data_IF_112382851382
#
_entry.id   IF_112382851382
#
_cell.length_a   1.000
_cell.length_b   1.000
_cell.length_c   1.000
_cell.angle_alpha   90.00
_cell.angle_beta   90.00
_cell.angle_gamma   90.00
#
_symmetry.space_group_name_H-M   'P 1'
#
loop_
_entity.id
_entity.type
_entity.pdbx_description
1 polymer ?
#
# COMPACT_ATOMS: atom_id res chain seq x y z
N UNK A 1 26.11 -17.21 -14.80
CA UNK A 1 25.87 -17.37 -13.65
C UNK A 1 24.34 -16.81 -13.45
N UNK A 2 24.35 -17.55 -11.89
CA UNK A 2 23.15 -17.06 -11.35
C UNK A 2 23.58 -15.97 -10.16
N UNK A 3 22.48 -15.01 -10.41
CA UNK A 3 22.55 -14.45 -9.45
C UNK A 3 20.96 -13.83 -8.61
N UNK A 4 21.00 -13.44 -7.14
CA UNK A 4 20.07 -13.71 -6.53
C UNK A 4 20.16 -12.74 -5.37
N UNK A 5 18.89 -12.41 -4.54
CA UNK A 5 18.96 -11.74 -3.38
C UNK A 5 19.41 -12.84 -2.47
N UNK A 6 20.38 -12.47 -1.94
CA UNK A 6 21.10 -12.97 -0.43
C UNK A 6 20.34 -13.19 0.92
N UNK A 7 19.31 -14.30 0.43
CA UNK A 7 18.55 -14.63 1.59
C UNK A 7 18.27 -16.35 1.66
N UNK A 8 17.33 -16.53 2.21
CA UNK A 8 16.99 -18.38 2.12
C UNK A 8 15.31 -18.51 2.21
N UNK A 9 14.97 -19.59 1.78
CA UNK A 9 13.48 -19.61 2.57
C UNK A 9 13.27 -20.30 3.54
N UNK A 10 13.06 -19.84 4.51
CA UNK A 10 12.69 -20.07 5.81
C UNK A 10 11.38 -19.94 6.51
N UNK A 11 10.55 -19.70 5.58
CA UNK A 11 8.98 -19.93 5.77
C UNK A 11 8.27 -21.25 5.28
N UNK A 12 7.23 -21.91 5.90
CA UNK A 12 7.27 -23.10 5.66
C UNK A 12 5.73 -23.43 5.21
N UNK A 13 4.66 -23.87 4.68
CA UNK A 13 3.33 -24.28 4.63
C UNK A 13 3.39 -25.73 4.28
N UNK A 14 2.40 -26.73 5.05
CA UNK A 14 2.22 -27.72 4.79
C UNK A 14 0.45 -28.35 5.21
N UNK A 15 0.08 -28.54 3.81
CA UNK A 15 -1.66 -29.30 4.57
C UNK A 15 -1.14 -30.36 3.95
N UNK A 16 -2.75 -31.10 3.57
CA UNK A 16 -3.35 -32.41 3.17
C UNK A 16 -3.71 -32.30 1.61
N UNK A 17 -3.48 -31.02 1.32
CA UNK A 17 -3.52 -30.67 -0.35
C UNK A 17 -2.25 -30.49 -1.25
N UNK A 18 -1.74 -31.68 -1.56
CA UNK A 18 -0.66 -31.88 -2.62
C UNK A 18 -0.79 -30.04 -3.51
N UNK A 19 -1.55 -29.56 -4.40
CA UNK A 19 -1.66 -28.52 -4.88
C UNK A 19 -1.40 -27.43 -4.39
N UNK A 20 -2.50 -27.13 -2.92
CA UNK A 20 -1.74 -25.64 -2.16
C UNK A 20 -0.37 -26.01 -1.71
N UNK A 21 0.19 -26.70 -1.38
CA UNK A 21 1.98 -27.23 -0.67
C UNK A 21 2.41 -27.00 -2.25
N UNK A 22 2.88 -27.11 -3.36
CA UNK A 22 2.83 -26.99 -4.70
C UNK A 22 3.22 -25.63 -4.97
N UNK A 23 1.86 -24.88 -4.44
CA UNK A 23 1.33 -23.35 -5.12
C UNK A 23 1.76 -22.52 -3.99
N UNK A 24 2.12 -22.51 -2.70
CA UNK A 24 3.32 -22.17 -1.75
C UNK A 24 4.83 -22.39 -2.07
N UNK A 25 4.89 -23.07 -2.39
CA UNK A 25 6.61 -23.39 -3.08
C UNK A 25 7.09 -22.56 -4.35
N UNK A 26 5.68 -22.37 -5.62
CA UNK A 26 6.07 -21.78 -6.56
C UNK A 26 5.74 -20.55 -6.86
N UNK A 27 4.96 -19.28 -5.50
CA UNK A 27 4.78 -18.46 -4.46
C UNK A 27 6.46 -17.66 -4.22
N UNK A 28 7.20 -18.71 -3.04
CA UNK A 28 8.70 -18.32 -2.50
C UNK A 28 9.02 -18.25 -3.36
N UNK A 29 8.73 -19.36 -4.73
CA UNK A 29 9.93 -18.97 -5.87
C UNK A 29 9.71 -17.88 -6.26
N UNK A 30 8.64 -17.41 -6.74
CA UNK A 30 8.57 -16.07 -7.56
C UNK A 30 8.66 -14.91 -6.66
N UNK A 31 8.43 -14.73 -5.34
CA UNK A 31 8.74 -13.40 -4.76
C UNK A 31 10.78 -14.05 -5.02
N UNK A 32 10.97 -14.63 -4.40
CA UNK A 32 12.59 -14.15 -4.81
C UNK A 32 13.21 -14.01 -6.09
N UNK A 33 12.73 -14.53 -7.69
CA UNK A 33 13.31 -13.92 -8.75
C UNK A 33 12.71 -12.79 -8.84
N UNK A 34 11.57 -12.35 -8.24
CA UNK A 34 11.24 -10.18 -8.25
C UNK A 34 12.31 -9.72 -7.43
N UNK A 35 13.20 -10.23 -6.78
CA UNK A 35 14.07 -9.40 -5.43
C UNK A 35 15.47 -9.53 -6.54
N UNK A 36 15.70 -8.44 -5.81
CA UNK A 36 17.57 -8.09 -6.36
C UNK A 36 18.14 -6.86 -5.86
N UNK A 37 18.68 -5.95 -6.46
CA UNK A 37 18.68 -4.37 -5.58
C UNK A 37 17.52 -3.72 -5.30
N UNK A 38 16.16 -4.22 -5.92
CA UNK A 38 14.99 -3.19 -5.38
C UNK A 38 13.81 -4.86 -5.53
N UNK A 39 13.02 -4.48 -5.31
CA UNK A 39 11.60 -5.42 -5.64
C UNK A 39 11.32 -5.05 -6.90
N UNK A 40 10.73 -6.14 -7.88
CA UNK A 40 10.22 -6.17 -9.16
C UNK A 40 9.01 -6.87 -9.32
N UNK A 41 8.01 -5.61 -9.66
CA UNK A 41 6.57 -6.08 -10.21
C UNK A 41 6.52 -7.60 -11.05
N UNK A 42 7.33 -7.53 -12.21
CA UNK A 42 7.59 -9.29 -12.41
C UNK A 42 9.15 -8.84 -13.39
N UNK A 43 9.74 -10.41 -13.29
CA UNK A 43 10.80 -10.73 -13.83
C UNK A 43 10.92 -10.17 -15.20
N UNK A 44 10.11 -9.97 -16.05
CA UNK A 44 10.93 -10.13 -17.65
C UNK A 44 10.51 -8.58 -18.04
N UNK A 45 8.95 -8.46 -18.26
CA UNK A 45 8.34 -6.78 -18.51
C UNK A 45 8.99 -5.27 -18.30
N UNK A 46 8.32 -5.39 -17.32
CA UNK A 46 8.76 -4.41 -16.01
C UNK A 46 9.99 -3.86 -15.43
N UNK A 47 10.05 -4.50 -15.04
CA UNK A 47 10.99 -5.28 -13.84
C UNK A 47 11.44 -3.68 -13.20
N UNK A 48 10.14 -3.37 -12.84
CA UNK A 48 9.94 -2.07 -11.95
C UNK A 48 9.51 -2.20 -10.36
N UNK A 49 9.93 -1.37 -9.45
CA UNK A 49 9.41 -1.29 -8.27
C UNK A 49 8.29 -0.37 -8.06
N UNK A 50 7.22 -1.15 -8.32
CA UNK A 50 5.66 -0.53 -8.14
C UNK A 50 5.51 -0.36 -6.85
N UNK A 51 4.84 0.35 -6.61
CA UNK A 51 4.50 1.08 -5.19
C UNK A 51 3.42 0.08 -4.32
N UNK A 52 2.48 -0.18 -5.03
CA UNK A 52 1.09 -1.83 -5.05
C UNK A 52 1.99 -2.45 -5.04
N UNK A 53 2.73 -3.06 -5.56
CA UNK A 53 3.40 -4.31 -6.12
C UNK A 53 4.16 -4.44 -4.93
N UNK A 54 4.88 -3.78 -4.37
CA UNK A 54 6.00 -3.74 -3.07
C UNK A 54 4.96 -4.01 -1.94
N UNK A 55 3.63 -3.48 -1.69
CA UNK A 55 2.99 -3.26 -0.07
C UNK A 55 2.60 -5.04 -0.31
N UNK A 56 2.21 -5.03 -1.55
CA UNK A 56 2.02 -7.16 -1.06
C UNK A 56 3.47 -8.20 -0.97
N UNK A 57 4.41 -7.60 -1.68
CA UNK A 57 5.73 -8.01 -2.07
C UNK A 57 6.32 -8.58 -0.07
N UNK A 58 6.50 -7.43 0.11
CA UNK A 58 7.13 -6.84 1.47
C UNK A 58 6.31 -7.72 2.47
N UNK A 59 4.77 -7.75 2.95
CA UNK A 59 4.29 -8.72 3.15
C UNK A 59 4.42 -10.32 3.40
N UNK A 60 4.67 -10.53 1.78
CA UNK A 60 4.94 -12.23 1.75
C UNK A 60 6.54 -12.37 1.78
N UNK A 61 7.23 -11.54 1.99
CA UNK A 61 8.86 -11.54 2.99
C UNK A 61 8.74 -12.05 4.32
N UNK A 62 7.58 -11.66 4.60
CA UNK A 62 7.56 -12.33 6.30
C UNK A 62 7.50 -13.05 6.32
N UNK A 63 6.72 -13.74 6.20
CA UNK A 63 5.92 -15.25 5.88
C UNK A 63 6.98 -16.42 4.86
N UNK A 64 7.71 -15.59 4.27
CA UNK A 64 7.94 -16.95 3.23
C UNK A 64 9.83 -16.80 3.10
N UNK A 65 10.85 -15.57 3.26
CA UNK A 65 11.81 -15.78 3.62
C UNK A 65 12.72 -15.36 4.76
N UNK A 66 14.01 -15.22 4.92
CA UNK A 66 14.95 -15.38 6.24
C UNK A 66 14.79 -13.81 6.45
N UNK A 67 14.67 -13.15 7.67
CA UNK A 67 15.11 -11.90 8.02
C UNK A 67 16.17 -11.04 7.28
N UNK A 68 16.89 -11.51 6.53
CA UNK A 68 18.08 -10.75 5.80
C UNK A 68 17.27 -10.52 4.67
N UNK A 69 16.20 -11.02 4.34
CA UNK A 69 15.02 -10.33 3.31
C UNK A 69 14.67 -8.63 3.33
N UNK A 70 14.60 -8.73 4.71
CA UNK A 70 14.03 -7.11 5.76
C UNK A 70 14.82 -6.13 4.86
N UNK A 71 16.42 -6.22 4.88
CA UNK A 71 17.02 -5.06 4.43
C UNK A 71 16.73 -4.54 3.00
N UNK A 72 15.94 -5.65 2.34
CA UNK A 72 15.60 -5.04 0.79
C UNK A 72 14.15 -4.41 1.07
N UNK A 73 13.00 -4.99 1.66
CA UNK A 73 12.16 -4.09 2.46
C UNK A 73 12.32 -2.82 2.76
N UNK A 74 13.05 -2.65 3.78
CA UNK A 74 14.20 -1.34 4.56
C UNK A 74 14.43 -0.29 3.44
N UNK A 75 15.49 -0.96 2.08
CA UNK A 75 15.58 -0.19 1.24
C UNK A 75 14.46 0.29 0.78
N UNK A 76 13.36 -0.13 0.36
CA UNK A 76 12.66 0.53 -0.81
C UNK A 76 11.29 1.24 0.44
N UNK A 77 11.00 1.13 1.70
CA UNK A 77 10.57 2.24 1.51
C UNK A 77 11.09 3.24 2.09
N UNK A 78 12.10 3.40 1.97
CA UNK A 78 13.34 4.89 2.54
C UNK A 78 13.37 5.38 1.13
N UNK A 79 13.62 4.52 -0.19
CA UNK A 79 13.46 4.77 -1.79
C UNK A 79 12.47 5.61 -1.72
N UNK A 80 10.98 5.06 -1.90
CA UNK A 80 9.97 5.82 -1.97
C UNK A 80 10.27 6.84 -1.63
N UNK A 81 10.34 7.56 0.28
CA UNK A 81 10.20 8.33 0.24
C UNK A 81 11.26 9.71 -0.31
N UNK A 82 12.85 9.29 -0.88
CA UNK A 82 13.49 10.11 -1.46
C UNK A 82 13.69 10.43 -2.50
N UNK A 83 12.37 9.73 -3.17
CA UNK A 83 12.50 10.03 -4.67
C UNK A 83 10.64 10.87 -4.38
N UNK A 84 10.26 10.95 -3.11
CA UNK A 84 8.86 11.74 -2.71
C UNK A 84 9.15 13.33 -3.82
N UNK A 85 8.55 13.75 -4.68
CA UNK A 85 8.36 15.00 -5.56
C UNK A 85 8.32 16.26 -4.78
N UNK A 86 8.66 17.51 -5.25
CA UNK A 86 8.42 18.50 -4.71
C UNK A 86 7.30 18.91 -4.59
N UNK A 87 6.30 18.75 -5.65
CA UNK A 87 4.68 18.88 -5.29
C UNK A 87 4.15 17.81 -4.47
N UNK A 88 4.86 16.94 -3.26
CA UNK A 88 4.95 16.01 -2.02
C UNK A 88 3.57 14.33 -2.89
N UNK A 89 3.81 14.83 -3.83
CA UNK A 89 3.74 13.31 -4.93
C UNK A 89 4.66 12.10 -4.61
N UNK A 90 4.24 10.84 -4.73
CA UNK A 90 5.41 10.03 -5.01
C UNK A 90 5.39 9.52 -6.10
N UNK A 91 6.31 8.85 -7.19
CA UNK A 91 6.66 7.94 -7.87
C UNK A 91 5.93 6.72 -7.80
N UNK A 92 4.81 6.31 -8.88
CA UNK A 92 4.84 4.51 -8.20
C UNK A 92 5.73 3.49 -8.77
N UNK A 93 6.27 3.87 -9.91
CA UNK A 93 7.95 2.93 -10.11
C UNK A 93 9.04 3.91 -9.57
N UNK A 94 9.94 3.25 -8.68
CA UNK A 94 10.90 3.87 -7.78
C UNK A 94 12.40 2.85 -8.01
N UNK A 95 13.20 3.76 -9.18
CA UNK A 95 13.57 4.33 -9.67
C UNK A 95 12.69 4.73 -10.82
N UNK A 96 12.14 6.04 -10.77
CA UNK A 96 10.90 6.41 -12.10
C UNK A 96 11.26 5.92 -13.50
N UNK A 97 12.83 6.17 -13.83
CA UNK A 97 12.98 5.56 -15.41
C UNK A 97 12.32 6.77 -15.64
N UNK A 98 11.60 6.12 -17.22
CA UNK A 98 10.65 6.49 -18.22
C UNK A 98 9.11 6.55 -17.74
N UNK A 99 8.87 6.00 -16.47
CA UNK A 99 7.24 5.73 -15.86
C UNK A 99 7.07 6.82 -14.72
N UNK A 100 7.31 7.78 -15.22
CA UNK A 100 6.76 8.76 -14.24
C UNK A 100 5.16 9.29 -13.85
N UNK A 101 4.75 8.08 -13.08
CA UNK A 101 3.38 7.66 -12.93
C UNK A 101 3.34 7.94 -11.71
N UNK A 102 2.06 8.54 -11.07
CA UNK A 102 1.64 8.66 -9.28
C UNK A 102 0.04 7.67 -10.29
N UNK A 103 0.35 6.58 -8.93
CA UNK A 103 -1.15 5.98 -9.02
C UNK A 103 -1.34 6.02 -7.18
N UNK A 104 -2.70 6.94 -7.43
CA UNK A 104 -2.80 7.67 -5.94
C UNK A 104 -2.91 6.56 -4.89
N UNK A 105 -4.02 5.64 -5.31
CA UNK A 105 -5.03 4.39 -4.08
C UNK A 105 -3.88 3.16 -3.96
N UNK A 106 -2.81 3.28 -4.58
CA UNK A 106 -1.61 2.76 -4.36
C UNK A 106 -0.51 3.16 -3.52
N UNK A 107 -0.26 4.39 -3.64
CA UNK A 107 0.95 5.07 -2.92
C UNK A 107 -0.44 5.51 -1.62
N UNK A 108 -1.38 5.61 -1.45
CA UNK A 108 -1.99 5.33 -0.09
C UNK A 108 -1.90 4.01 0.85
N UNK A 109 -2.13 3.28 -0.18
CA UNK A 109 -1.84 2.09 0.56
C UNK A 109 -0.66 1.41 0.93
N UNK A 110 0.81 2.07 0.40
CA UNK A 110 1.87 1.87 1.04
C UNK A 110 2.38 3.24 2.36
N UNK A 111 1.39 4.39 2.34
CA UNK A 111 2.48 5.14 2.77
C UNK A 111 1.59 4.97 4.15
N UNK A 112 0.10 4.13 4.11
CA UNK A 112 -0.32 3.79 5.32
C UNK A 112 -0.14 2.26 5.39
N UNK A 113 -0.68 1.15 5.22
CA UNK A 113 -0.74 -0.14 5.57
C UNK A 113 0.73 -0.25 4.92
N UNK A 114 1.37 -0.32 4.19
CA UNK A 114 2.78 -0.57 3.79
C UNK A 114 3.50 -0.48 4.75
N UNK A 115 3.71 0.52 5.19
CA UNK A 115 4.72 1.22 6.28
C UNK A 115 4.29 0.19 7.82
N UNK A 116 3.22 0.63 8.10
CA UNK A 116 2.84 0.02 9.22
C UNK A 116 3.08 -1.70 9.22
N UNK A 117 2.92 -2.51 7.93
CA UNK A 117 3.19 -3.58 8.09
C UNK A 117 4.76 -3.96 7.98
N UNK A 118 5.66 -2.88 7.39
CA UNK A 118 6.96 -3.17 7.46
C UNK A 118 7.52 -3.06 9.24
N UNK A 119 6.52 -2.36 9.86
CA UNK A 119 6.94 -2.00 11.12
C UNK A 119 6.62 -3.01 11.96
N UNK A 120 5.44 -3.70 11.72
CA UNK A 120 4.94 -5.28 12.44
C UNK A 120 5.84 -6.51 12.06
N UNK A 121 6.34 -6.43 11.12
CA UNK A 121 7.13 -7.48 10.28
C UNK A 121 8.42 -7.57 11.14
N UNK A 122 9.46 -6.12 11.21
CA UNK A 122 10.67 -5.90 11.62
C UNK A 122 10.43 -5.65 12.98
N UNK A 123 9.78 -4.08 13.32
CA UNK A 123 10.18 -3.84 14.51
C UNK A 123 10.97 -2.47 14.52
N UNK A 124 11.31 -2.44 13.47
CA UNK A 124 12.24 -0.74 12.99
C UNK A 124 11.34 0.13 13.08
N UNK A 125 11.34 0.90 13.82
CA UNK A 125 10.49 2.23 14.26
C UNK A 125 11.58 3.66 13.93
N UNK A 126 13.29 2.77 13.65
CA UNK A 126 14.02 4.28 13.18
C UNK A 126 13.67 4.51 11.69
N UNK A 127 13.73 3.47 10.93
CA UNK A 127 13.01 3.34 9.59
C UNK A 127 11.19 4.07 9.30
N UNK A 128 10.59 3.63 10.26
CA UNK A 128 9.22 4.33 10.35
C UNK A 128 9.68 6.10 10.30
N UNK A 129 10.30 6.21 11.64
CA UNK A 129 10.71 7.41 12.04
C UNK A 129 11.27 8.42 10.17
N UNK A 130 12.35 7.57 9.56
CA UNK A 130 12.74 8.27 8.59
C UNK A 130 11.92 8.51 7.68
N UNK A 131 10.74 7.33 7.26
CA UNK A 131 9.68 7.87 6.20
C UNK A 131 8.91 8.67 6.93
N UNK A 132 8.13 8.80 7.94
CA UNK A 132 7.45 9.59 8.28
C UNK A 132 7.03 11.12 7.78
N UNK A 133 8.39 12.38 7.65
CA UNK A 133 8.08 13.31 6.63
C UNK A 133 7.61 13.51 5.30
N UNK A 134 7.96 12.24 4.30
CA UNK A 134 7.11 11.82 3.07
C UNK A 134 5.84 11.74 3.12
N UNK A 135 5.42 10.63 4.03
CA UNK A 135 3.83 9.78 4.31
C UNK A 135 3.19 11.39 4.55
N UNK A 136 4.00 12.14 5.76
CA UNK A 136 2.84 13.53 6.41
C UNK A 136 2.90 14.08 5.13
N UNK A 137 3.57 14.25 4.36
CA UNK A 137 3.30 15.53 3.02
C UNK A 137 2.15 14.92 2.13
N UNK A 138 2.69 13.51 1.92
CA UNK A 138 1.70 12.98 0.88
C UNK A 138 0.56 12.61 1.60
N UNK A 139 -0.42 12.32 2.83
CA UNK A 139 -1.11 12.40 3.42
C UNK A 139 -1.77 13.80 3.54
N UNK A 140 -1.48 15.08 3.81
CA UNK A 140 -1.36 16.63 3.86
C UNK A 140 -2.01 16.92 2.31
N UNK A 141 -1.66 16.24 1.21
CA UNK A 141 -1.76 16.61 0.54
C UNK A 141 -3.42 16.51 -0.29
N UNK A 142 -3.55 15.60 0.22
CA UNK A 142 -5.11 15.11 -0.29
C UNK A 142 -6.14 16.16 1.17
N UNK A 143 -6.74 17.04 0.30
CA UNK A 143 -7.83 17.83 0.72
C UNK A 143 -9.18 16.92 1.20
N UNK A 144 -9.45 16.98 2.19
CA UNK A 144 -10.71 17.03 2.87
C UNK A 144 -11.60 17.88 3.19
N UNK A 145 -12.81 17.39 2.79
CA UNK A 145 -14.02 17.95 2.77
C UNK A 145 -14.61 18.93 3.93
N UNK A 146 -15.27 19.67 3.88
CA UNK A 146 -16.57 19.68 5.31
C UNK A 146 -17.12 18.52 5.87
N UNK A 147 -17.69 17.69 5.15
CA UNK A 147 -18.11 16.37 5.16
C UNK A 147 -17.13 15.40 5.42
N UNK A 148 -16.17 15.52 5.90
CA UNK A 148 -14.73 14.63 5.97
C UNK A 148 -14.45 13.51 5.22
N UNK A 149 -15.20 13.39 3.42
CA UNK A 149 -14.88 13.14 2.90
C UNK A 149 -13.36 13.52 2.13
N UNK A 150 -12.51 12.65 1.55
CA UNK A 150 -11.55 13.39 0.70
C UNK A 150 -12.07 13.73 -0.50
N UNK A 151 -11.26 14.79 -1.05
CA UNK A 151 -11.32 15.33 -2.74
C UNK A 151 -10.66 14.31 -3.64
N UNK A 152 -11.84 13.32 -4.42
CA UNK A 152 -11.01 12.85 -5.55
C UNK A 152 -9.90 13.20 -6.65
N UNK A 153 -9.10 12.61 -6.19
CA UNK A 153 -7.77 12.84 -7.53
C UNK A 153 -7.18 11.99 -8.45
N UNK A 154 -7.35 11.42 -9.22
CA UNK A 154 -7.41 10.80 -10.02
C UNK A 154 -5.52 10.41 -10.41
N UNK A 155 -4.69 11.73 -9.76
CA UNK A 155 -2.98 11.35 -10.53
C UNK A 155 -3.05 11.36 -11.80
N UNK A 156 -1.72 10.79 -11.63
CA UNK A 156 -1.31 10.56 -13.14
C UNK A 156 -1.84 9.30 -14.07
N UNK A 157 -2.08 8.43 -12.99
CA UNK A 157 -2.97 7.21 -13.92
C UNK A 157 -3.76 6.71 -12.30
N UNK A 158 -5.39 6.76 -12.87
CA UNK A 158 -5.85 6.35 -12.06
C UNK A 158 -6.56 5.24 -12.06
N UNK A 159 -5.67 4.40 -11.36
CA UNK A 159 -5.04 3.10 -11.32
C UNK A 159 -5.74 1.73 -10.29
N UNK A 160 -7.38 1.46 -10.22
CA UNK A 160 -7.18 0.25 -9.08
C UNK A 160 -7.32 -0.84 -9.28
N UNK A 161 -5.97 -1.48 -9.91
CA UNK A 161 -6.21 -2.76 -10.51
C UNK A 161 -6.61 -3.00 -11.69
N UNK A 162 -6.36 -4.29 -11.98
CA UNK A 162 -7.35 -4.83 -13.41
C UNK A 162 -8.72 -5.25 -13.23
N UNK A 163 -9.79 -5.06 -14.76
CA UNK A 163 -10.80 -5.04 -14.71
C UNK A 163 -11.85 -3.85 -14.89
N UNK A 164 -13.16 -4.13 -15.08
CA UNK A 164 -13.98 -2.95 -16.11
C UNK A 164 -14.45 -2.27 -14.99
N UNK A 165 -15.44 -2.89 -13.32
CA UNK A 165 -16.38 -1.89 -12.46
C UNK A 165 -15.27 -1.63 -11.62
N UNK A 166 -14.57 -0.63 -12.19
CA UNK A 166 -13.70 0.41 -10.91
C UNK A 166 -14.44 1.41 -10.19
N UNK A 167 -15.01 1.24 -9.14
CA UNK A 167 -15.43 2.47 -8.74
C UNK A 167 -14.47 3.04 -7.94
N UNK A 168 -13.69 3.73 -8.47
CA UNK A 168 -12.71 4.84 -8.29
C UNK A 168 -13.16 5.71 -6.96
N UNK A 169 -14.28 6.43 -7.29
CA UNK A 169 -14.11 7.26 -6.23
C UNK A 169 -14.80 6.85 -4.76
N UNK A 170 -15.27 5.75 -4.55
CA UNK A 170 -15.57 4.92 -3.41
C UNK A 170 -14.00 4.29 -2.92
N UNK A 171 -13.30 3.61 -4.19
CA UNK A 171 -12.21 3.05 -3.15
C UNK A 171 -11.29 4.04 -2.88
N UNK A 172 -11.12 5.15 -3.25
CA UNK A 172 -10.21 6.45 -3.00
C UNK A 172 -10.56 6.61 -1.21
N UNK A 173 -12.18 6.70 -1.08
CA UNK A 173 -12.37 7.10 -0.03
C UNK A 173 -11.64 5.96 1.34
N UNK A 174 -12.29 4.64 1.31
CA UNK A 174 -12.00 3.45 1.37
C UNK A 174 -10.00 3.66 1.74
N UNK A 175 -9.32 3.29 0.89
CA UNK A 175 -8.21 4.03 0.79
C UNK A 175 -7.53 5.05 1.84
N UNK A 176 -8.01 6.36 1.64
CA UNK A 176 -7.55 7.22 2.42
C UNK A 176 -8.08 7.10 3.90
N UNK A 177 -8.83 6.17 4.50
CA UNK A 177 -9.19 6.03 5.61
C UNK A 177 -8.45 4.82 6.09
N UNK A 178 -8.34 4.19 5.35
CA UNK A 178 -6.72 3.16 5.83
C UNK A 178 -5.71 3.54 6.25
N UNK A 179 -5.41 4.12 4.78
CA UNK A 179 -4.33 5.65 5.33
C UNK A 179 -3.88 5.94 6.60
N UNK A 180 -5.39 6.65 7.09
CA UNK A 180 -5.01 7.63 7.94
C UNK A 180 -5.35 6.80 9.19
N UNK A 181 -5.70 5.76 9.23
CA UNK A 181 -5.80 4.58 10.84
C UNK A 181 -4.00 4.51 10.43
N UNK A 182 -3.86 3.78 9.73
CA UNK A 182 -2.11 3.48 9.61
C UNK A 182 -1.05 4.41 10.25
N UNK A 183 -1.02 5.32 9.08
CA UNK A 183 -1.01 6.92 9.51
C UNK A 183 -0.72 6.95 11.21
N UNK A 184 -1.76 7.06 11.56
CA UNK A 184 -1.91 7.42 13.03
C UNK A 184 -1.17 6.36 13.49
N UNK A 185 -0.92 5.59 14.00
CA UNK A 185 -0.53 4.24 14.20
C UNK A 185 1.32 4.46 13.88
N UNK A 186 1.89 5.07 12.89
CA UNK A 186 2.97 5.32 12.71
C UNK A 186 3.40 6.58 13.53
N UNK A 187 2.59 7.95 13.47
CA UNK A 187 2.53 8.77 14.21
C UNK A 187 2.99 8.61 15.64
N UNK A 188 1.93 7.66 16.34
CA UNK A 188 2.07 7.70 17.71
C UNK A 188 2.93 7.10 18.09
N UNK A 189 3.19 5.75 16.92
CA UNK A 189 4.94 5.21 17.49
C UNK A 189 6.01 5.75 17.75
N UNK A 190 5.99 7.19 16.79
CA UNK A 190 7.23 8.56 16.88
C UNK A 190 6.83 9.16 18.02
N UNK A 191 6.08 9.12 18.55
CA UNK A 191 5.72 10.78 19.25
C UNK A 191 4.97 11.67 18.88
N UNK A 192 4.57 11.81 17.37
CA UNK A 192 4.14 12.63 16.65
C UNK A 192 2.44 12.82 17.10
N UNK A 193 1.96 12.92 18.44
CA UNK A 193 1.28 13.19 18.97
C UNK A 193 -0.55 13.62 18.55
N UNK A 194 0.25 15.16 17.54
CA UNK A 194 -0.74 15.99 17.34
C UNK A 194 -1.15 15.54 15.75
N UNK A 195 -0.29 14.81 15.40
CA UNK A 195 -0.43 14.25 13.96
C UNK A 195 -1.58 12.77 14.24
N UNK A 196 -0.72 12.07 15.14
CA UNK A 196 -1.62 10.66 15.74
C UNK A 196 -3.01 11.74 15.51
N UNK A 197 -3.83 12.13 16.63
CA UNK A 197 -4.80 12.90 16.93
C UNK A 197 -5.41 13.53 16.17
N UNK A 198 -4.90 14.32 15.07
CA UNK A 198 -5.55 14.91 13.89
C UNK A 198 -6.17 13.75 13.28
N UNK A 199 -5.43 12.58 12.20
CA UNK A 199 -5.41 11.81 11.26
C UNK A 199 -6.78 10.51 12.11
N UNK A 200 -6.71 10.38 13.72
CA UNK A 200 -7.77 9.64 14.52
C UNK A 200 -8.82 10.26 14.01
N UNK A 201 -9.10 11.23 14.08
CA UNK A 201 -10.17 12.44 14.35
C UNK A 201 -10.74 12.36 13.05
N UNK A 202 -10.10 12.31 12.04
CA UNK A 202 -10.26 12.61 9.95
C UNK A 202 -10.57 11.35 9.84
N UNK A 203 -10.08 10.27 10.36
CA UNK A 203 -10.28 8.65 10.05
C UNK A 203 -11.70 8.29 10.27
N UNK A 204 -12.11 9.10 11.51
CA UNK A 204 -13.35 8.88 12.23
C UNK A 204 -14.55 9.45 11.22
N UNK A 205 -14.16 10.55 10.98
CA UNK A 205 -15.26 11.72 10.40
C UNK A 205 -15.60 10.55 8.63
N UNK A 206 -14.68 10.52 8.29
CA UNK A 206 -14.43 10.13 6.85
C UNK A 206 -15.50 8.39 7.13
N UNK A 207 -15.40 7.70 8.03
CA UNK A 207 -15.70 6.14 7.70
C UNK A 207 -17.22 6.62 8.50
N UNK A 208 -17.62 7.58 9.54
CA UNK A 208 -19.28 8.32 9.38
C UNK A 208 -19.87 8.54 8.01
N UNK A 209 -19.31 8.96 7.37
CA UNK A 209 -19.60 9.69 6.04
C UNK A 209 -19.51 8.97 4.88
N UNK A 210 -18.53 8.06 5.03
CA UNK A 210 -18.40 6.85 3.80
C UNK A 210 -19.77 5.81 3.97
N UNK A 211 -20.32 5.90 5.02
CA UNK A 211 -21.14 5.03 5.87
C UNK A 211 -22.19 5.05 5.13
N UNK A 212 -22.51 6.49 5.42
CA UNK A 212 -23.61 7.11 5.40
C UNK A 212 -24.12 7.43 3.99
N UNK A 213 -22.90 7.97 2.96
CA UNK A 213 -23.37 7.93 2.11
C UNK A 213 -22.93 7.15 0.91
N UNK A 214 -22.49 6.30 1.13
CA UNK A 214 -22.00 5.09 0.01
C UNK A 214 -22.17 3.66 0.26
N UNK A 215 -22.75 3.67 1.12
CA UNK A 215 -23.91 2.21 1.86
C UNK A 215 -25.02 2.44 1.10
N UNK A 216 -25.03 0.92 0.57
CA UNK A 216 -26.52 0.84 -0.43
C UNK A 216 -27.09 -0.30 0.29
N UNK A 217 -27.31 -0.72 1.38
CA UNK A 217 -27.80 -1.62 2.23
C UNK A 217 -27.22 -2.92 1.73
N UNK A 218 -26.47 -3.21 0.88
CA UNK A 218 -25.91 -4.26 0.38
C UNK A 218 -24.06 -4.54 -0.36
N UNK A 219 -23.75 -3.26 -0.34
CA UNK A 219 -22.48 -2.54 -0.59
C UNK A 219 -22.05 -1.27 -0.77
N UNK A 220 -21.06 -0.69 -0.77
CA UNK A 220 -20.40 0.58 -1.31
C UNK A 220 -20.65 0.69 -2.27
N UNK A 221 -20.72 1.75 -3.00
CA UNK A 221 -21.00 2.60 -4.03
C UNK A 221 -21.41 3.92 -4.13
N UNK A 222 -20.24 4.87 -4.87
CA UNK A 222 -20.61 5.89 -5.41
C UNK A 222 -21.63 6.11 -6.05
N UNK A 223 -22.37 6.75 -5.69
CA UNK A 223 -23.91 7.45 -6.40
C UNK A 223 -23.76 7.69 -7.70
N UNK A 224 -22.67 8.04 -8.32
CA UNK A 224 -22.73 8.45 -10.18
C UNK A 224 -22.12 7.16 -10.27
N UNK A 225 -21.57 6.11 -9.74
CA UNK A 225 -21.05 5.04 -10.56
C UNK A 225 -22.11 4.23 -11.06
N UNK A 226 -22.33 3.81 -12.26
CA UNK A 226 -23.02 2.60 -12.77
C UNK A 226 -22.64 1.43 -13.48
N UNK A 227 -21.48 0.78 -13.17
CA UNK A 227 -20.94 -0.45 -13.59
C UNK A 227 -21.21 -1.75 -12.54
N UNK A 228 -21.06 -3.04 -12.24
CA UNK A 228 -21.29 -3.61 -10.85
C UNK A 228 -20.70 -3.37 -10.06
N UNK A 229 -20.57 -4.10 -8.96
CA UNK A 229 -20.76 -3.95 -7.29
C UNK A 229 -19.15 -4.27 -7.83
N UNK A 230 -18.36 -2.98 -7.14
CA UNK A 230 -16.85 -3.16 -7.37
C UNK A 230 -15.84 -4.05 -6.12
N UNK A 231 -15.52 -5.27 -6.41
CA UNK A 231 -15.40 -5.99 -5.11
C UNK A 231 -13.79 -5.23 -4.58
N UNK A 232 -13.25 -4.72 -5.10
CA UNK A 232 -11.87 -4.05 -4.44
C UNK A 232 -12.19 -3.41 -3.62
N UNK A 233 -12.83 -2.20 -4.17
CA UNK A 233 -13.86 -1.33 -2.79
C UNK A 233 -14.07 -1.92 -2.04
N UNK A 234 -15.30 -2.92 -1.76
CA UNK A 234 -16.04 -4.01 -0.80
C UNK A 234 -14.55 -4.45 0.05
N UNK A 235 -13.67 -4.78 -0.53
CA UNK A 235 -12.47 -5.41 0.04
C UNK A 235 -11.71 -4.29 1.32
N UNK A 236 -11.24 -3.18 0.16
CA UNK A 236 -10.57 -2.37 1.13
C UNK A 236 -11.79 -1.52 1.96
N UNK A 237 -13.00 -1.71 1.74
CA UNK A 237 -14.17 -0.90 3.03
C UNK A 237 -14.10 -1.99 4.27
N UNK A 238 -14.17 -2.95 4.30
CA UNK A 238 -13.64 -3.93 4.77
C UNK A 238 -12.63 -3.75 5.96
N UNK A 239 -11.48 -3.26 5.32
CA UNK A 239 -10.03 -2.95 6.71
C UNK A 239 -10.08 -1.61 6.56
N UNK A 240 -10.84 -0.87 6.15
CA UNK A 240 -10.84 0.58 6.47
C UNK A 240 -11.85 0.94 7.73
#
# INVERSE_FOLDING_TARGET
>A
HETGYNCSFAGSFECDNSDLNSLWKKSQRTLYITMRDNYMDCPDRERAQWIGDVSNEMVEVFYSLSPSANLLTRKCAREFADWQRSDSVMYAPVPEGNWKKELPQQTMAFMGLGNWNYYMGTGDAATIKYVFPAAKRYVHKWKIEDNGLVEYRPGAWDWGDWGDNADMQALCQAWYSTTLKNYAKQADLIGETAEAKWATAAAKKLDETFRNKFWTGSAYRHDTYKGLTDDRTQSVAVIS
#
